data_IF_976200642484
#
_entry.id   IF_976200642484
#
_cell.length_a   1.000
_cell.length_b   1.000
_cell.length_c   1.000
_cell.angle_alpha   90.00
_cell.angle_beta   90.00
_cell.angle_gamma   90.00
#
_symmetry.space_group_name_H-M   'P 1'
#
loop_
_entity.id
_entity.type
_entity.pdbx_description
1 polymer ?
#
# COMPACT_ATOMS: atom_id res chain seq x y z
N UNK A 1 1.60 18.86 9.57
CA UNK A 1 3.07 18.67 8.49
C UNK A 1 3.04 18.37 7.21
N UNK A 2 3.60 18.80 6.01
CA UNK A 2 3.47 18.84 4.95
C UNK A 2 4.55 17.68 4.18
N UNK A 3 4.31 17.12 3.17
CA UNK A 3 5.19 16.13 2.92
C UNK A 3 6.73 17.18 2.72
N UNK A 4 6.34 18.40 2.34
CA UNK A 4 7.85 18.92 1.83
C UNK A 4 8.49 19.36 3.20
N UNK A 5 8.17 19.75 4.40
CA UNK A 5 8.88 19.91 5.53
C UNK A 5 9.49 18.60 6.40
N UNK A 6 8.66 17.75 6.11
CA UNK A 6 9.31 16.01 6.72
C UNK A 6 10.10 15.63 5.51
N UNK A 7 10.37 15.34 4.77
CA UNK A 7 11.46 15.09 3.72
C UNK A 7 12.50 15.92 3.15
N UNK A 8 12.54 17.44 3.50
CA UNK A 8 13.34 18.18 3.38
C UNK A 8 14.80 17.57 3.08
N UNK A 9 15.41 17.56 4.43
CA UNK A 9 17.15 16.89 4.16
C UNK A 9 17.06 15.82 2.89
N UNK A 10 16.23 14.48 3.17
CA UNK A 10 16.02 13.46 2.22
C UNK A 10 16.39 14.07 0.63
N UNK A 11 15.34 15.00 0.42
CA UNK A 11 15.28 15.78 -0.45
C UNK A 11 16.89 16.34 -1.30
N UNK A 12 17.16 17.30 -0.33
CA UNK A 12 18.41 18.32 -0.65
C UNK A 12 19.47 17.08 -0.81
N UNK A 13 19.70 16.00 -0.19
CA UNK A 13 20.25 15.01 -0.01
C UNK A 13 20.42 14.39 -1.23
N UNK A 14 19.30 13.72 -1.79
CA UNK A 14 19.62 13.31 -3.30
C UNK A 14 19.67 14.59 -4.28
N UNK A 15 19.44 15.58 -4.21
CA UNK A 15 19.29 16.53 -5.08
C UNK A 15 21.20 17.23 -5.15
N UNK A 16 21.98 16.56 -4.16
CA UNK A 16 23.49 16.93 -3.94
C UNK A 16 24.18 15.61 -4.56
N UNK A 17 23.81 14.73 -4.32
CA UNK A 17 24.27 13.19 -4.24
C UNK A 17 24.62 13.03 -5.78
N UNK A 18 23.37 13.11 -6.36
CA UNK A 18 22.64 12.46 -7.22
C UNK A 18 23.09 13.53 -8.68
N UNK A 19 22.74 15.15 -8.48
CA UNK A 19 22.32 15.66 -9.53
C UNK A 19 20.74 15.62 -10.10
N UNK A 20 20.10 15.02 -9.64
CA UNK A 20 18.91 14.61 -10.32
C UNK A 20 17.42 14.70 -9.39
N UNK A 21 16.57 14.70 -10.28
CA UNK A 21 15.03 14.74 -9.08
C UNK A 21 14.96 13.62 -8.47
N UNK A 22 13.82 14.07 -7.39
CA UNK A 22 13.44 12.35 -6.49
C UNK A 22 12.29 12.30 -6.82
N UNK A 23 12.38 10.52 -6.79
CA UNK A 23 10.81 9.48 -6.67
C UNK A 23 10.73 9.36 -5.27
N UNK A 24 9.57 8.46 -5.54
CA UNK A 24 9.04 8.52 -3.91
C UNK A 24 8.73 6.90 -4.34
N UNK A 25 9.59 5.62 -3.40
CA UNK A 25 9.35 4.26 -3.50
C UNK A 25 7.71 3.83 -3.11
N UNK A 26 6.94 3.04 -3.77
CA UNK A 26 5.41 2.71 -3.96
C UNK A 26 5.44 1.81 -2.99
N UNK A 27 4.85 2.49 -1.85
CA UNK A 27 4.28 1.53 -0.52
C UNK A 27 4.76 2.42 0.83
N UNK A 28 5.80 2.22 0.78
CA UNK A 28 7.22 2.58 1.69
C UNK A 28 7.16 3.50 2.35
N UNK A 29 6.96 5.01 1.08
CA UNK A 29 7.35 6.31 1.23
C UNK A 29 8.46 6.90 1.49
N UNK A 30 9.27 5.91 0.90
CA UNK A 30 10.95 6.31 1.16
C UNK A 30 11.00 7.09 0.11
N UNK A 31 12.07 7.76 -0.32
CA UNK A 31 12.91 9.05 -1.39
C UNK A 31 13.90 8.38 -2.01
N UNK A 32 14.18 8.24 -3.05
CA UNK A 32 15.30 7.55 -3.81
C UNK A 32 15.63 8.61 -5.09
N UNK A 33 16.65 8.76 -5.50
CA UNK A 33 17.02 9.43 -7.53
C UNK A 33 16.63 8.58 -7.89
N UNK A 34 16.00 9.82 -9.18
CA UNK A 34 15.78 9.07 -10.47
C UNK A 34 16.45 8.10 -10.99
N UNK A 35 17.78 8.49 -11.21
CA UNK A 35 18.67 7.35 -11.63
C UNK A 35 18.79 6.02 -10.99
N UNK A 36 18.42 6.15 -9.66
CA UNK A 36 18.38 4.58 -8.42
C UNK A 36 17.42 3.88 -8.60
N UNK A 37 16.38 4.34 -9.36
CA UNK A 37 14.77 3.77 -9.19
C UNK A 37 14.23 3.56 -10.44
N UNK A 38 13.61 2.69 -11.14
CA UNK A 38 12.75 1.90 -11.64
C UNK A 38 11.40 3.01 -11.91
N UNK A 39 11.15 3.46 -13.36
CA UNK A 39 10.02 4.09 -13.22
C UNK A 39 8.72 3.26 -12.75
N UNK A 40 8.73 2.02 -13.05
CA UNK A 40 7.30 1.48 -12.27
C UNK A 40 7.23 1.17 -10.31
N UNK A 41 8.45 1.24 -10.21
CA UNK A 41 8.55 1.46 -8.82
C UNK A 41 8.47 2.82 -8.07
N UNK A 42 7.54 3.72 -8.95
CA UNK A 42 8.26 5.05 -7.81
C UNK A 42 6.16 5.26 -8.35
N UNK A 43 5.59 6.24 -7.20
CA UNK A 43 4.56 6.39 -7.30
C UNK A 43 4.15 7.42 -8.10
N UNK A 44 5.14 8.40 -8.55
CA UNK A 44 4.78 9.58 -9.80
C UNK A 44 4.72 8.71 -11.56
N UNK A 45 4.74 7.02 -11.27
CA UNK A 45 4.75 6.44 -12.54
C UNK A 45 3.65 6.96 -12.82
N UNK A 46 3.45 6.82 -14.85
CA UNK A 46 2.50 7.13 -15.42
C UNK A 46 2.01 8.87 -15.73
N UNK A 47 2.88 9.44 -15.27
CA UNK A 47 2.62 10.26 -15.28
C UNK A 47 3.33 11.28 -16.39
N UNK A 48 2.83 12.24 -17.50
CA UNK A 48 3.85 12.84 -18.18
C UNK A 48 4.61 13.69 -17.93
N UNK A 49 4.27 14.57 -16.24
CA UNK A 49 4.85 15.42 -16.07
C UNK A 49 5.17 14.80 -14.76
N UNK A 50 6.44 14.48 -14.02
CA UNK A 50 6.43 13.99 -12.71
C UNK A 50 6.87 15.28 -11.97
N UNK A 51 7.26 16.25 -12.60
CA UNK A 51 7.18 17.37 -11.78
C UNK A 51 6.78 18.53 -11.02
N UNK A 52 5.28 18.58 -11.92
CA UNK A 52 4.29 18.75 -11.25
C UNK A 52 3.64 18.42 -10.18
N UNK A 53 3.42 16.54 -10.30
CA UNK A 53 3.43 15.59 -9.67
C UNK A 53 4.07 15.69 -7.90
N UNK A 54 5.46 15.84 -8.41
CA UNK A 54 6.06 16.00 -7.25
C UNK A 54 5.76 17.10 -6.21
N UNK A 55 5.83 18.79 -7.02
CA UNK A 55 5.38 19.66 -6.57
C UNK A 55 3.65 19.40 -5.49
N UNK A 56 2.51 18.91 -6.16
CA UNK A 56 2.04 18.53 -5.35
C UNK A 56 1.73 17.75 -4.55
N UNK A 57 2.42 16.52 -4.42
CA UNK A 57 3.15 15.55 -3.28
C UNK A 57 3.44 16.16 -1.99
N UNK A 58 4.48 17.24 -2.73
CA UNK A 58 5.09 18.00 -1.47
C UNK A 58 4.42 18.89 -0.71
N UNK A 59 3.22 19.46 -1.51
CA UNK A 59 2.43 20.23 -0.46
C UNK A 59 1.30 19.84 0.07
N UNK A 60 1.12 18.13 0.04
CA UNK A 60 0.03 17.50 0.73
C UNK A 60 0.14 17.64 2.21
N UNK A 61 -0.29 17.35 3.31
CA UNK A 61 -0.38 16.81 4.39
C UNK A 61 0.44 15.39 4.49
N UNK A 62 1.17 15.67 5.42
CA UNK A 62 2.39 14.05 5.10
C UNK A 62 1.14 13.05 5.97
N UNK A 63 0.86 11.98 5.43
CA UNK A 63 -0.11 10.84 5.66
C UNK A 63 1.05 9.95 6.55
N UNK A 64 0.70 9.28 7.39
CA UNK A 64 1.35 8.06 8.04
C UNK A 64 2.19 6.98 6.70
N UNK A 65 3.31 7.29 6.34
CA UNK A 65 3.74 6.36 5.42
C UNK A 65 4.64 4.79 6.44
N UNK A 66 3.30 4.16 6.11
CA UNK A 66 3.33 2.57 6.23
C UNK A 66 4.74 1.55 6.09
N UNK A 67 5.45 1.58 6.92
CA UNK A 67 7.01 0.63 6.68
C UNK A 67 6.23 -0.73 6.02
N UNK A 68 5.58 -1.12 5.09
CA UNK A 68 5.49 -2.51 4.65
C UNK A 68 6.63 -3.46 5.19
N UNK A 69 7.73 -3.21 4.99
CA UNK A 69 8.66 -4.34 4.96
C UNK A 69 8.65 -4.46 6.71
N UNK A 70 8.27 -3.90 7.45
CA UNK A 70 8.02 -4.29 8.92
C UNK A 70 6.47 -4.98 8.91
N UNK A 71 5.56 -4.86 8.40
CA UNK A 71 4.14 -5.13 8.16
C UNK A 71 4.16 -6.59 8.99
N UNK A 72 3.06 -6.73 9.76
CA UNK A 72 3.10 -8.15 10.20
C UNK A 72 1.60 -8.75 9.33
N UNK A 73 2.54 -10.30 8.62
CA UNK A 73 1.19 -11.09 8.31
C UNK A 73 -0.03 -10.86 8.47
N UNK A 74 -0.75 -11.24 7.40
CA UNK A 74 -2.08 -11.73 7.35
C UNK A 74 -2.98 -10.02 8.00
N UNK A 75 -2.09 -8.57 7.95
CA UNK A 75 -2.76 -7.34 8.62
C UNK A 75 -3.68 -7.26 7.31
N UNK A 76 -4.80 -6.96 8.03
CA UNK A 76 -6.22 -6.28 7.01
C UNK A 76 -5.87 -5.57 6.55
N UNK A 77 -5.46 -4.96 4.86
CA UNK A 77 -5.46 -4.07 3.69
C UNK A 77 -6.74 -4.15 2.91
N UNK A 78 -6.47 -2.65 2.57
CA UNK A 78 -7.09 -2.57 1.11
C UNK A 78 -6.16 -2.28 -0.54
N UNK A 79 -6.35 -2.82 -1.55
CA UNK A 79 -5.22 -2.79 -2.15
C UNK A 79 -5.68 -2.96 -3.68
N UNK A 80 -5.22 -2.28 -4.35
CA UNK A 80 -5.54 -1.81 -5.73
C UNK A 80 -4.45 -2.34 -6.99
N UNK A 81 -4.42 -2.84 -8.15
CA UNK A 81 -3.43 -2.47 -9.21
C UNK A 81 -3.26 -1.27 -10.04
N UNK A 82 -4.30 -0.45 -10.01
CA UNK A 82 -4.48 1.09 -11.11
C UNK A 82 -4.78 1.72 -9.98
N UNK A 83 -4.43 3.12 -10.10
CA UNK A 83 -4.92 4.30 -9.58
C UNK A 83 -6.45 4.39 -9.63
N UNK A 84 -7.22 3.96 -10.58
CA UNK A 84 -8.49 4.25 -10.87
C UNK A 84 -9.07 2.85 -10.33
N UNK A 85 -8.36 1.22 -9.99
CA UNK A 85 -9.57 0.58 -9.46
C UNK A 85 -10.00 0.90 -8.30
N UNK A 86 -11.10 0.33 -8.19
CA UNK A 86 -11.71 0.16 -7.02
C UNK A 86 -10.97 -0.54 -5.51
N UNK A 87 -10.78 0.03 -4.22
CA UNK A 87 -9.85 -0.87 -3.45
C UNK A 87 -10.94 -2.19 -2.81
N UNK A 88 -9.77 -3.34 -2.94
CA UNK A 88 -10.33 -4.86 -2.70
C UNK A 88 -9.50 -4.86 -1.18
N UNK A 89 -10.60 -5.82 -0.43
CA UNK A 89 -10.06 -5.93 1.06
C UNK A 89 -9.14 -7.13 0.84
N UNK A 90 -8.47 -7.60 1.89
CA UNK A 90 -6.96 -8.23 1.53
C UNK A 90 -6.65 -8.45 2.75
N UNK A 91 -5.44 -9.41 2.74
CA UNK A 91 -4.75 -9.87 3.68
C UNK A 91 -3.45 -9.37 3.22
N UNK A 92 -2.69 -9.02 3.94
CA UNK A 92 -1.22 -8.92 3.95
C UNK A 92 -0.29 -9.93 4.03
N UNK A 93 0.75 -10.18 2.84
CA UNK A 93 1.58 -11.36 2.66
C UNK A 93 2.49 -11.08 3.04
N UNK A 94 3.59 -10.23 2.01
CA UNK A 94 4.74 -9.57 2.13
C UNK A 94 4.56 -8.56 1.32
N UNK A 95 5.82 -7.63 1.40
CA UNK A 95 6.84 -6.41 0.50
C UNK A 95 7.91 -7.05 0.08
N UNK A 96 7.97 -7.17 -1.36
CA UNK A 96 8.44 -7.19 -2.19
C UNK A 96 9.12 -6.32 -3.61
N UNK A 97 9.86 -5.99 -3.55
CA UNK A 97 9.97 -5.26 -4.89
C UNK A 97 9.42 -4.29 -5.52
N UNK A 98 8.95 -3.46 -4.84
CA UNK A 98 8.06 -2.31 -4.97
C UNK A 98 6.56 -2.24 -4.66
N UNK A 99 6.25 -3.80 -4.45
CA UNK A 99 5.00 -4.18 -4.33
C UNK A 99 4.51 -4.95 -3.26
N UNK A 100 3.09 -4.65 -2.46
CA UNK A 100 2.40 -5.05 -1.83
C UNK A 100 1.99 -6.14 -2.09
N UNK A 101 2.22 -7.42 -1.61
CA UNK A 101 1.79 -8.97 -1.97
C UNK A 101 0.43 -8.98 -1.06
N UNK A 102 -0.42 -9.57 -1.47
CA UNK A 102 -1.60 -10.02 -0.90
C UNK A 102 -2.36 -11.34 -0.85
N UNK A 103 -2.97 -12.11 0.17
CA UNK A 103 -3.13 -13.12 -0.17
C UNK A 103 -4.19 -13.67 -0.94
N UNK A 104 -4.46 -14.31 -2.10
CA UNK A 104 -5.44 -14.74 -3.61
C UNK A 104 -6.80 -15.11 -2.32
N UNK A 105 -7.36 -14.78 -2.82
CA UNK A 105 -9.35 -14.87 -3.04
C UNK A 105 -9.42 -14.23 -1.30
N UNK A 106 -8.65 -13.29 -0.37
CA UNK A 106 -9.38 -12.78 0.44
C UNK A 106 -8.90 -13.73 1.88
N UNK A 107 -8.16 -15.09 1.36
CA UNK A 107 -7.65 -15.69 2.10
C UNK A 107 -6.42 -15.00 3.14
N UNK A 108 -6.00 -15.58 4.35
CA UNK A 108 -4.60 -15.73 5.15
C UNK A 108 -3.92 -16.68 4.82
N UNK A 109 -2.70 -16.35 5.79
CA UNK A 109 -1.41 -17.31 5.64
C UNK A 109 -2.51 -18.97 6.17
N UNK A 110 -3.44 -19.09 7.05
CA UNK A 110 -3.99 -20.48 7.32
C UNK A 110 -4.83 -20.88 5.99
N UNK A 111 -5.10 -20.69 5.42
CA UNK A 111 -6.04 -20.51 4.36
C UNK A 111 -6.38 -20.86 2.99
N UNK A 112 -4.96 -19.90 2.98
CA UNK A 112 -4.44 -19.76 1.43
C UNK A 112 -4.27 -21.23 0.50
N UNK A 113 -5.07 -21.13 -0.05
CA UNK A 113 -4.20 -22.35 -1.28
C UNK A 113 -3.22 -22.19 -1.90
N UNK A 114 -2.07 -23.24 -1.87
CA UNK A 114 -0.84 -23.08 -2.17
C UNK A 114 -0.43 -22.11 -2.20
N UNK A 115 -0.14 -21.08 -1.25
CA UNK A 115 0.44 -19.92 -1.02
C UNK A 115 0.24 -19.03 -1.20
N UNK A 116 -0.89 -19.00 -2.69
CA UNK A 116 -0.87 -17.91 -4.01
C UNK A 116 -0.71 -16.54 -3.11
N UNK A 117 -0.03 -15.49 -4.10
CA UNK A 117 -0.42 -14.04 -3.28
C UNK A 117 0.35 -13.47 -4.45
N UNK A 118 -1.00 -12.53 -4.80
CA UNK A 118 -0.55 -11.40 -5.82
C UNK A 118 -0.17 -10.05 -5.67
N UNK A 119 0.87 -9.69 -6.72
CA UNK A 119 1.36 -8.14 -6.58
C UNK A 119 0.57 -7.18 -6.52
N UNK A 120 0.40 -6.18 -5.67
CA UNK A 120 -0.59 -4.77 -5.84
C UNK A 120 0.51 -3.36 -5.97
N UNK A 121 0.12 -2.33 -6.93
CA UNK A 121 0.99 -1.46 -6.65
C UNK A 121 0.67 0.05 -5.22
N UNK A 122 -0.85 -0.41 -5.18
CA UNK A 122 -1.26 0.34 -3.96
C UNK A 122 -2.06 -0.06 -2.85
N UNK A 123 -1.76 0.20 -1.84
CA UNK A 123 -2.33 0.02 -0.74
C UNK A 123 -2.23 0.88 0.96
N UNK A 124 -3.10 0.57 1.35
CA UNK A 124 -3.20 1.50 2.41
C UNK A 124 -4.04 0.54 3.67
N UNK A 125 -3.98 0.75 4.96
CA UNK A 125 -4.66 -0.02 6.33
C UNK A 125 -6.02 0.29 5.36
N UNK A 126 -6.74 -0.30 5.95
CA UNK A 126 -8.23 -0.63 6.44
C UNK A 126 -8.41 -0.11 8.05
N UNK A 127 -9.57 1.12 7.90
CA UNK A 127 -9.96 1.60 9.24
C UNK A 127 -10.64 0.64 10.11
N UNK A 128 -10.28 0.54 11.73
CA UNK A 128 -10.79 -0.10 12.26
C UNK A 128 -12.15 -0.53 11.98
N UNK A 129 -12.85 0.60 12.20
CA UNK A 129 -14.88 0.96 12.07
C UNK A 129 -15.27 -0.30 10.75
N UNK A 130 -14.23 0.30 9.80
CA UNK A 130 -14.18 -0.08 8.50
C UNK A 130 -14.15 -1.97 8.38
N UNK A 131 -12.96 -2.42 9.61
CA UNK A 131 -12.94 -3.48 9.50
C UNK A 131 -13.98 -4.56 9.66
N UNK A 132 -14.39 -3.91 10.61
CA UNK A 132 -15.48 -4.21 11.82
C UNK A 132 -16.52 -4.83 11.16
N UNK A 133 -16.83 -3.74 10.15
CA UNK A 133 -17.92 -3.63 10.05
C UNK A 133 -18.26 -5.00 8.62
N UNK A 134 -16.77 -5.35 8.17
CA UNK A 134 -16.60 -6.42 7.13
C UNK A 134 -17.14 -7.57 7.82
N UNK A 135 -16.51 -7.76 9.01
CA UNK A 135 -16.73 -9.01 9.53
C UNK A 135 -18.40 -9.46 10.16
N UNK A 136 -18.75 -8.53 10.55
CA UNK A 136 -20.32 -8.47 11.00
C UNK A 136 -21.05 -9.28 9.56
N UNK A 137 -20.79 -8.35 8.66
CA UNK A 137 -21.25 -9.40 7.22
C UNK A 137 -21.18 -10.18 6.79
N UNK A 138 -20.40 -11.01 7.07
CA UNK A 138 -19.71 -12.24 7.30
C UNK A 138 -19.55 -13.46 8.20
N UNK A 139 -20.72 -13.20 8.94
CA UNK A 139 -21.56 -13.98 9.51
C UNK A 139 -22.89 -14.46 9.51
N UNK A 140 -23.09 -15.74 8.53
CA UNK A 140 -23.83 -16.65 8.53
C UNK A 140 -25.40 -16.23 9.63
N UNK A 141 -26.24 -15.41 9.59
CA UNK A 141 -27.18 -15.62 10.66
C UNK A 141 -28.00 -17.11 10.39
N UNK A 142 -27.08 -18.21 10.57
CA UNK A 142 -27.69 -19.62 10.97
C UNK A 142 -27.97 -19.38 12.41
N UNK A 143 -29.26 -19.41 12.45
CA UNK A 143 -30.59 -19.88 13.14
C UNK A 143 -30.09 -21.03 13.18
N UNK A 144 -29.40 -22.08 13.54
CA UNK A 144 -29.44 -23.77 13.76
C UNK A 144 -30.30 -23.80 14.81
N UNK A 145 -31.71 -24.43 14.56
CA UNK A 145 -32.85 -24.94 15.55
C UNK A 145 -32.33 -26.30 15.22
N UNK A 146 -31.70 -26.64 16.63
CA UNK A 146 -31.69 -28.20 16.39
C UNK A 146 -32.93 -28.32 16.90
N UNK A 147 -33.56 -29.48 16.75
CA UNK A 147 -34.70 -30.46 16.76
C UNK A 147 -34.22 -31.86 17.40
N UNK A 148 -34.13 -31.87 18.68
CA UNK A 148 -34.02 -33.28 19.43
C UNK A 148 -35.00 -33.99 18.42
N UNK A 149 -35.07 -34.88 18.21
CA UNK A 149 -36.03 -36.29 18.34
C UNK A 149 -35.82 -36.99 19.09
#
# INVERSE_FOLDING_TARGET
>A
MTNREKFKEKIIDVALKSGDSFGLVNGIGKIKSCKEMDCSECSFDGFRDCSKQRKKWLDKECEKYINWQDMTIDSPILVKKKRDDEWKKAYFAKYEHGKIYAWDSGATSWSVVNGLAWGYKYAKLIDRAEYINTLLFSIPTHTRTYSYK
#
